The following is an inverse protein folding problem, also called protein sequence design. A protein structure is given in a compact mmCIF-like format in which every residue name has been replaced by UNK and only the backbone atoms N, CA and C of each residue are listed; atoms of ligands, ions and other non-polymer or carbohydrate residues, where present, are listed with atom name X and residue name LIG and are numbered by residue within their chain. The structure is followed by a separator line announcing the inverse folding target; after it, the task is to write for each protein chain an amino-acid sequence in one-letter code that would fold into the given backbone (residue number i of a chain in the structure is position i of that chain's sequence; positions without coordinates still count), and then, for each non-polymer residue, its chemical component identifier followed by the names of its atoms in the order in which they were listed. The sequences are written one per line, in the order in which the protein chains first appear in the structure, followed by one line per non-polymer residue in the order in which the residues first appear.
data_IF_387075661932
#
_entry.id   IF_387075661932
#
_cell.length_a   1.000
_cell.length_b   1.000
_cell.length_c   1.000
_cell.angle_alpha   90.00
_cell.angle_beta   90.00
_cell.angle_gamma   90.00
#
_symmetry.space_group_name_H-M   'P 1'
#
loop_
_entity.id
_entity.type
_entity.pdbx_description
1 polymer ?
#
# COMPACT_ATOMS: atom_id res chain seq x y z
N UNK A 1 5.86 -3.95 -17.73
CA UNK A 1 5.75 -4.89 -16.73
C UNK A 1 6.49 -5.91 -17.27
N UNK A 2 7.16 -6.44 -16.36
CA UNK A 2 7.74 -7.60 -16.82
C UNK A 2 7.14 -8.74 -16.43
N UNK A 3 6.89 -9.72 -16.89
CA UNK A 3 5.64 -10.73 -17.24
C UNK A 3 6.46 -11.87 -16.44
N UNK A 4 6.25 -12.61 -15.82
CA UNK A 4 6.15 -13.50 -14.55
C UNK A 4 6.10 -15.01 -14.63
N UNK A 5 6.57 -15.88 -15.60
CA UNK A 5 6.60 -17.05 -15.92
C UNK A 5 5.39 -17.74 -14.70
N UNK A 6 4.48 -18.23 -15.27
CA UNK A 6 3.88 -19.18 -14.49
C UNK A 6 2.51 -18.48 -13.54
N UNK A 7 2.43 -17.14 -14.24
CA UNK A 7 1.38 -16.03 -13.90
C UNK A 7 0.53 -15.87 -14.76
N UNK A 8 -1.18 -16.11 -14.95
CA UNK A 8 -1.71 -15.21 -15.98
C UNK A 8 -2.61 -14.35 -14.71
N UNK A 9 -2.90 -13.17 -15.68
CA UNK A 9 -4.03 -13.02 -14.96
C UNK A 9 -5.23 -12.27 -15.99
N UNK A 10 -6.27 -11.70 -15.20
CA UNK A 10 -7.40 -10.89 -16.36
C UNK A 10 -8.34 -10.29 -15.42
N UNK A 11 -8.68 -9.05 -16.00
CA UNK A 11 -9.75 -8.66 -15.27
C UNK A 11 -10.90 -8.12 -16.63
N UNK A 12 -12.13 -7.91 -16.17
CA UNK A 12 -13.51 -8.08 -16.69
C UNK A 12 -14.40 -7.11 -15.90
N UNK A 13 -15.42 -6.05 -16.96
CA UNK A 13 -16.39 -5.44 -16.25
C UNK A 13 -17.77 -6.53 -15.57
N UNK A 14 -17.49 -6.51 -14.51
CA UNK A 14 -18.85 -7.68 -14.08
C UNK A 14 -19.87 -6.87 -14.00
N UNK A 15 -20.09 -5.83 -13.73
CA UNK A 15 -20.94 -4.51 -13.17
C UNK A 15 -21.20 -4.80 -11.72
N UNK A 16 -20.31 -5.00 -10.87
CA UNK A 16 -20.05 -4.39 -9.49
C UNK A 16 -19.66 -2.85 -9.42
N UNK A 17 -19.40 -2.32 -10.42
CA UNK A 17 -19.30 -1.10 -10.27
C UNK A 17 -20.77 -0.58 -11.27
N UNK A 18 -21.45 0.63 -11.11
CA UNK A 18 -22.26 1.03 -12.23
C UNK A 18 -21.99 1.61 -13.62
N UNK A 19 -20.59 2.23 -13.34
CA UNK A 19 -19.94 2.72 -14.58
C UNK A 19 -19.63 1.68 -15.65
N UNK A 20 -19.54 0.57 -15.54
CA UNK A 20 -19.11 -0.69 -16.43
C UNK A 20 -17.59 -0.64 -16.87
N UNK A 21 -16.79 0.05 -15.49
CA UNK A 21 -15.15 -0.24 -15.30
C UNK A 21 -15.23 -1.42 -15.03
N UNK A 22 -13.73 -1.68 -15.29
CA UNK A 22 -13.35 -2.88 -14.91
C UNK A 22 -13.25 -3.23 -13.36
N UNK A 23 -13.72 -4.52 -12.71
CA UNK A 23 -14.38 -4.23 -11.74
C UNK A 23 -14.04 -6.24 -10.94
N UNK A 24 -13.98 -6.72 -11.40
CA UNK A 24 -13.45 -8.03 -11.46
C UNK A 24 -12.17 -8.89 -11.80
N UNK A 25 -11.31 -9.02 -11.07
CA UNK A 25 -9.83 -9.31 -11.51
C UNK A 25 -9.23 -10.62 -10.90
N UNK A 26 -8.84 -11.62 -11.46
CA UNK A 26 -8.34 -12.45 -11.76
C UNK A 26 -6.25 -13.10 -11.75
N UNK A 27 -5.75 -13.51 -10.63
CA UNK A 27 -4.34 -13.89 -10.74
C UNK A 27 -4.83 -15.02 -10.30
N UNK A 28 -4.27 -15.56 -11.39
CA UNK A 28 -3.95 -17.33 -11.56
C UNK A 28 -2.37 -17.57 -11.60
N UNK A 29 -2.05 -18.40 -10.79
CA UNK A 29 -0.62 -18.93 -10.18
C UNK A 29 -0.88 -20.72 -10.73
N UNK A 30 0.54 -21.10 -11.02
CA UNK A 30 0.69 -22.52 -11.50
C UNK A 30 0.18 -23.34 -10.22
N UNK A 31 0.68 -24.69 -9.92
CA UNK A 31 0.09 -25.32 -9.02
C UNK A 31 1.63 -25.23 -7.75
N UNK A 32 3.33 -25.63 -8.30
CA UNK A 32 3.92 -25.56 -7.25
C UNK A 32 4.43 -23.96 -6.75
N UNK A 33 3.43 -22.78 -7.16
CA UNK A 33 3.47 -22.25 -6.36
C UNK A 33 3.67 -21.60 -5.36
N UNK A 34 3.94 -20.71 -4.54
CA UNK A 34 4.43 -20.30 -2.56
C UNK A 34 3.68 -19.02 -2.41
N UNK A 35 2.78 -18.64 -1.87
CA UNK A 35 2.12 -17.22 -1.53
C UNK A 35 2.13 -17.03 -0.03
N UNK A 36 2.58 -15.77 0.36
CA UNK A 36 2.80 -15.01 1.90
C UNK A 36 1.39 -13.97 1.35
N UNK A 37 1.30 -13.65 2.48
CA UNK A 37 0.22 -12.35 2.34
C UNK A 37 0.48 -11.32 3.98
N UNK A 38 0.17 -10.58 3.98
CA UNK A 38 0.10 -9.55 5.33
C UNK A 38 -1.07 -9.08 5.25
N UNK A 39 -2.08 -8.86 6.66
CA UNK A 39 -3.76 -8.43 6.09
C UNK A 39 -3.82 -7.26 7.35
N UNK A 40 -4.37 -6.42 6.92
CA UNK A 40 -5.40 -5.45 8.00
C UNK A 40 -5.39 -5.98 9.51
N UNK A 41 -4.77 -4.91 10.66
CA UNK A 41 -4.85 -5.19 11.97
C UNK A 41 -6.47 -4.47 12.34
N UNK A 42 -7.47 -4.02 11.85
CA UNK A 42 -8.14 -3.26 11.93
C UNK A 42 -9.26 -4.63 12.54
N UNK A 43 -9.64 -4.29 13.58
CA UNK A 43 -10.21 -4.99 14.22
C UNK A 43 -11.77 -5.82 13.77
N UNK A 44 -12.69 -4.55 13.17
CA UNK A 44 -13.31 -4.65 11.99
C UNK A 44 -13.37 -5.00 11.14
N UNK A 45 -12.36 -6.43 10.80
CA UNK A 45 -11.70 -7.26 9.66
C UNK A 45 -13.22 -7.51 8.71
N UNK A 46 -13.14 -7.27 7.21
CA UNK A 46 -14.14 -7.41 6.23
C UNK A 46 -13.88 -8.96 5.95
N UNK A 47 -14.92 -9.57 5.67
CA UNK A 47 -14.97 -11.28 5.36
C UNK A 47 -13.88 -11.50 4.21
N UNK A 48 -13.59 -11.39 3.31
CA UNK A 48 -12.54 -11.53 2.71
C UNK A 48 -11.51 -11.55 3.04
N UNK A 49 -11.07 -10.71 4.10
CA UNK A 49 -9.73 -10.77 4.63
C UNK A 49 -9.84 -12.26 5.68
N UNK A 50 -11.30 -12.26 6.19
CA UNK A 50 -10.86 -13.74 7.21
C UNK A 50 -11.28 -14.87 6.46
N UNK A 51 -11.22 -14.67 5.42
CA UNK A 51 -12.08 -16.12 4.43
C UNK A 51 -10.02 -16.01 4.15
N UNK A 52 -9.56 -15.38 3.33
CA UNK A 52 -8.45 -14.94 3.10
C UNK A 52 -7.27 -15.53 4.04
N UNK A 53 -7.41 -15.11 5.67
CA UNK A 53 -6.23 -15.55 6.25
C UNK A 53 -6.98 -17.11 6.63
N UNK A 54 -7.71 -17.82 6.57
CA UNK A 54 -7.71 -19.58 6.56
C UNK A 54 -7.51 -19.94 5.30
N UNK A 55 -7.74 -19.56 4.29
CA UNK A 55 -7.48 -19.92 3.20
C UNK A 55 -5.97 -20.20 3.02
N UNK A 56 -4.74 -19.04 3.80
CA UNK A 56 -3.48 -19.18 3.37
C UNK A 56 -2.92 -20.39 3.81
N UNK A 57 -3.59 -21.23 4.68
CA UNK A 57 -2.69 -22.29 5.60
C UNK A 57 -2.59 -23.34 4.02
N UNK A 58 -3.45 -23.21 2.85
CA UNK A 58 -3.28 -23.79 1.85
C UNK A 58 -2.21 -23.88 0.59
N UNK A 59 -1.97 -24.27 -0.68
CA UNK A 59 -1.46 -24.47 -1.95
C UNK A 59 -2.21 -23.05 -2.49
N UNK A 60 -1.98 -21.74 -2.59
CA UNK A 60 -2.66 -21.21 -3.19
C UNK A 60 -2.64 -21.09 -4.90
N UNK A 61 -3.40 -21.20 -5.62
CA UNK A 61 -3.43 -21.19 -6.77
C UNK A 61 -4.32 -19.84 -7.48
N UNK A 62 -4.95 -18.98 -6.93
CA UNK A 62 -6.13 -18.04 -7.53
C UNK A 62 -5.73 -16.96 -6.45
N UNK A 63 -5.82 -15.79 -7.02
CA UNK A 63 -6.35 -14.63 -6.20
C UNK A 63 -7.46 -13.83 -6.67
N UNK A 64 -8.44 -13.74 -6.24
CA UNK A 64 -9.61 -13.69 -6.42
C UNK A 64 -10.07 -11.75 -5.86
N UNK A 65 -10.22 -10.53 -7.00
CA UNK A 65 -10.38 -9.26 -6.30
C UNK A 65 -11.83 -8.90 -7.15
N UNK A 66 -12.35 -8.14 -6.07
CA UNK A 66 -13.18 -7.21 -6.58
C UNK A 66 -13.22 -5.69 -6.33
N UNK A 67 -13.72 -4.52 -7.14
CA UNK A 67 -14.10 -3.74 -6.78
C UNK A 67 -15.09 -3.14 -6.95
N UNK A 68 -15.03 -1.74 -6.07
CA UNK A 68 -16.66 -1.20 -5.75
C UNK A 68 -17.51 -1.65 -4.78
N UNK A 69 -16.89 -2.91 -4.15
CA UNK A 69 -17.98 -3.35 -3.16
C UNK A 69 -16.74 -3.99 -1.87
N UNK A 70 -16.84 -3.48 -0.94
CA UNK A 70 -15.59 -3.68 0.00
C UNK A 70 -15.99 -5.33 0.90
N UNK A 71 -17.63 -5.52 0.84
CA UNK A 71 -17.93 -6.96 1.63
C UNK A 71 -17.79 -6.48 3.29
N UNK A 72 -17.69 -5.76 3.54
CA UNK A 72 -16.81 -5.17 4.99
C UNK A 72 -18.54 -4.71 5.54
N UNK A 73 -18.60 -5.29 7.25
CA UNK A 73 -19.82 -4.85 8.10
C UNK A 73 -20.97 -5.48 7.56
N UNK A 74 -20.81 -6.87 7.00
CA UNK A 74 -21.85 -7.47 6.29
C UNK A 74 -22.17 -8.72 6.56
N UNK A 75 -21.77 -8.88 8.02
CA UNK A 75 -21.85 -9.75 9.12
C UNK A 75 -21.58 -11.48 8.54
N UNK A 76 -22.33 -12.60 9.13
CA UNK A 76 -22.62 -13.48 8.76
C UNK A 76 -22.96 -13.72 6.83
N UNK A 77 -23.88 -13.32 6.25
CA UNK A 77 -23.91 -12.95 4.61
C UNK A 77 -22.79 -12.46 3.86
N UNK A 78 -21.95 -12.02 4.55
CA UNK A 78 -20.56 -11.43 3.91
C UNK A 78 -19.95 -12.16 3.80
N UNK A 79 -19.48 -13.09 4.98
CA UNK A 79 -18.87 -14.52 4.86
C UNK A 79 -19.12 -15.06 3.94
N UNK A 80 -20.57 -15.89 3.91
CA UNK A 80 -21.47 -16.64 3.10
C UNK A 80 -20.59 -16.37 1.55
N UNK A 81 -21.08 -15.35 1.62
CA UNK A 81 -20.56 -14.58 -0.25
C UNK A 81 -19.35 -14.66 -0.56
N UNK A 82 -18.18 -14.72 1.01
CA UNK A 82 -17.20 -14.65 0.45
C UNK A 82 -16.91 -15.92 0.10
N UNK A 83 -17.26 -16.95 1.03
CA UNK A 83 -17.12 -18.28 0.56
C UNK A 83 -17.18 -18.71 -0.45
N UNK A 84 -18.34 -18.03 -1.01
CA UNK A 84 -19.43 -18.46 -2.43
C UNK A 84 -18.23 -18.36 -3.45
N UNK A 85 -17.69 -16.79 -3.57
CA UNK A 85 -16.86 -16.80 -4.66
C UNK A 85 -15.51 -17.65 -4.46
N UNK A 86 -15.03 -17.68 -3.95
CA UNK A 86 -14.20 -18.87 -3.56
C UNK A 86 -14.06 -20.08 -4.28
N UNK A 87 -15.94 -20.59 -4.47
CA UNK A 87 -16.40 -21.95 -5.14
C UNK A 87 -16.08 -21.24 -6.39
N UNK A 88 -17.18 -20.19 -6.57
CA UNK A 88 -17.32 -20.14 -8.04
C UNK A 88 -15.99 -20.28 -9.10
N UNK A 89 -14.85 -19.20 -8.46
CA UNK A 89 -14.13 -19.51 -8.92
C UNK A 89 -13.13 -20.87 -9.26
N UNK A 90 -12.92 -21.56 -7.62
CA UNK A 90 -11.87 -22.80 -7.70
C UNK A 90 -12.73 -23.81 -8.92
N UNK A 91 -14.52 -23.97 -8.73
CA UNK A 91 -14.98 -24.59 -10.42
C UNK A 91 -14.57 -24.62 -11.53
N UNK A 92 -14.46 -22.97 -11.87
CA UNK A 92 -14.12 -22.69 -13.19
C UNK A 92 -12.27 -22.74 -13.41
N UNK A 93 -11.82 -23.12 -12.48
CA UNK A 93 -10.22 -23.34 -12.55
C UNK A 93 -10.09 -25.16 -12.22
N UNK A 94 -10.67 -26.01 -12.04
CA UNK A 94 -10.70 -27.05 -11.28
C UNK A 94 -9.51 -27.43 -10.74
N UNK A 95 -9.66 -26.17 -9.47
CA UNK A 95 -9.15 -26.11 -8.16
C UNK A 95 -9.91 -26.48 -7.08
N UNK A 96 -9.42 -26.26 -5.87
CA UNK A 96 -10.44 -26.48 -4.42
C UNK A 96 -10.23 -25.01 -3.96
N UNK A 97 -12.35 -24.52 -3.36
CA UNK A 97 -11.96 -23.58 -3.09
C UNK A 97 -10.92 -22.89 -2.16
N UNK A 98 -10.58 -23.52 -1.35
CA UNK A 98 -9.33 -23.64 -0.59
C UNK A 98 -7.88 -23.01 -1.02
N UNK A 99 -8.12 -22.58 -2.21
CA UNK A 99 -7.00 -22.59 -3.04
C UNK A 99 -6.87 -21.39 -3.92
N UNK A 100 -8.90 -20.79 -3.53
CA UNK A 100 -8.62 -19.20 -3.98
C UNK A 100 -8.86 -18.14 -3.00
N UNK A 101 -8.00 -17.26 -2.95
CA UNK A 101 -7.57 -15.78 -1.98
C UNK A 101 -8.96 -15.04 -2.48
N UNK A 102 -10.16 -14.66 -1.53
CA UNK A 102 -10.74 -13.32 -2.19
C UNK A 102 -10.20 -12.14 -1.66
N UNK A 103 -10.38 -11.21 -2.39
CA UNK A 103 -9.64 -9.65 -1.36
C UNK A 103 -11.29 -8.79 -2.50
N UNK A 104 -11.45 -7.87 -1.69
CA UNK A 104 -12.59 -6.87 -2.03
C UNK A 104 -11.73 -5.15 -1.70
N UNK A 105 -12.75 -4.69 -2.46
CA UNK A 105 -12.43 -3.04 -1.96
C UNK A 105 -13.47 -2.18 -2.46
N UNK A 106 -14.20 -1.49 -2.10
CA UNK A 106 -14.56 -0.10 -2.02
C UNK A 106 -16.05 0.12 -1.09
N UNK A 107 -16.96 0.24 -1.52
CA UNK A 107 -18.36 0.82 -0.46
C UNK A 107 -18.40 -0.81 0.70
N UNK A 108 -18.18 0.20 2.25
CA UNK A 108 -18.46 -0.46 3.18
C UNK A 108 -20.12 -0.30 3.69
N UNK A 109 -20.39 -1.40 4.01
CA UNK A 109 -21.92 -1.98 4.54
C UNK A 109 -23.07 -2.10 3.69
N UNK A 110 -22.45 -3.24 2.12
CA UNK A 110 -22.99 -2.80 1.46
C UNK A 110 -22.71 -4.52 1.26
N UNK A 111 -24.28 -5.75 1.01
CA UNK A 111 -23.30 -7.34 0.30
C UNK A 111 -22.52 -7.41 -1.01
N UNK A 112 -21.62 -8.20 -0.68
CA UNK A 112 -21.22 -8.50 -2.31
C UNK A 112 -22.54 -9.23 -3.33
N UNK A 113 -22.64 -8.78 -4.30
CA UNK A 113 -23.71 -9.68 -5.42
C UNK A 113 -23.15 -10.56 -6.06
N UNK A 114 -23.31 -11.70 -5.15
CA UNK A 114 -22.22 -12.72 -5.74
C UNK A 114 -22.91 -12.98 -6.98
N UNK A 115 -24.21 -12.69 -7.74
CA UNK A 115 -24.52 -13.37 -8.75
C UNK A 115 -24.03 -12.46 -10.28
N UNK A 116 -23.30 -11.25 -9.47
CA UNK A 116 -22.33 -10.91 -10.68
C UNK A 116 -21.16 -11.48 -11.06
N UNK A 117 -20.41 -12.23 -10.00
CA UNK A 117 -19.34 -13.57 -9.84
C UNK A 117 -19.74 -14.24 -10.64
N UNK A 118 -20.87 -15.18 -10.20
CA UNK A 118 -21.13 -16.74 -10.95
C UNK A 118 -21.69 -16.23 -12.25
N UNK A 119 -21.95 -15.10 -12.82
CA UNK A 119 -22.54 -14.52 -13.69
C UNK A 119 -21.16 -14.71 -15.20
N UNK A 120 -20.42 -14.46 -14.53
CA UNK A 120 -19.50 -13.76 -14.88
C UNK A 120 -17.95 -14.39 -15.04
N UNK A 121 -18.06 -15.68 -14.26
CA UNK A 121 -16.82 -16.71 -13.58
C UNK A 121 -16.04 -17.06 -14.71
N UNK A 122 -17.02 -18.05 -15.76
CA UNK A 122 -16.19 -18.23 -17.17
C UNK A 122 -15.86 -17.28 -17.80
N UNK A 123 -16.16 -16.36 -18.34
CA UNK A 123 -15.42 -15.31 -18.37
C UNK A 123 -14.23 -14.73 -18.52
N UNK A 124 -14.16 -14.30 -17.10
CA UNK A 124 -13.05 -14.20 -16.28
C UNK A 124 -11.68 -15.03 -16.69
N UNK A 125 -12.03 -16.26 -16.26
CA UNK A 125 -11.17 -17.73 -16.58
C UNK A 125 -10.80 -18.02 -17.86
N UNK A 126 -11.51 -17.93 -18.82
CA UNK A 126 -10.93 -17.84 -20.44
C UNK A 126 -10.49 -15.86 -21.02
N UNK A 127 -10.41 -15.28 -19.91
CA UNK A 127 -9.55 -13.77 -20.17
C UNK A 127 -8.53 -13.65 -20.04
N UNK A 128 -7.99 -15.22 -19.06
CA UNK A 128 -6.09 -15.30 -18.16
C UNK A 128 -5.35 -14.88 -19.54
N UNK A 129 -4.48 -14.20 -19.04
CA UNK A 129 -3.31 -13.86 -19.85
C UNK A 129 -2.12 -13.26 -19.60
N UNK A 130 -0.79 -13.99 -19.62
CA UNK A 130 0.12 -13.76 -19.39
C UNK A 130 0.96 -12.21 -18.97
N UNK A 131 0.55 -11.58 -19.85
CA UNK A 131 0.73 -9.85 -19.39
C UNK A 131 -0.94 -9.00 -18.80
N UNK A 132 -1.38 -10.11 -18.44
CA UNK A 132 -3.07 -9.30 -17.96
C UNK A 132 -2.45 -8.48 -16.63
N UNK A 133 -1.48 -8.30 -16.15
CA UNK A 133 -1.43 -7.85 -14.66
C UNK A 133 -1.77 -6.30 -14.62
N UNK A 134 -1.51 -5.68 -15.78
CA UNK A 134 -1.40 -3.97 -15.98
C UNK A 134 -2.98 -4.15 -15.94
N UNK A 135 -3.68 -5.16 -16.04
CA UNK A 135 -5.53 -4.94 -16.03
C UNK A 135 -6.00 -5.11 -15.11
N UNK A 136 -5.04 -5.85 -14.11
CA UNK A 136 -5.83 -6.25 -12.74
C UNK A 136 -5.63 -4.94 -11.87
N UNK A 137 -4.08 -4.05 -12.59
CA UNK A 137 -3.98 -2.79 -12.00
C UNK A 137 -5.18 -1.60 -12.24
N UNK A 138 -5.55 -1.72 -13.42
CA UNK A 138 -6.98 -1.18 -13.59
C UNK A 138 -8.56 -1.45 -12.73
N UNK A 139 -8.12 -3.14 -12.59
CA UNK A 139 -9.46 -3.75 -11.78
C UNK A 139 -9.86 -3.13 -10.64
N UNK A 140 -8.64 -3.15 -9.77
CA UNK A 140 -8.91 -3.22 -8.68
C UNK A 140 -8.81 -1.19 -8.30
N UNK A 141 -8.52 -0.49 -9.15
CA UNK A 141 -8.91 0.87 -8.45
C UNK A 141 -10.31 1.54 -8.44
N UNK A 142 -10.35 2.15 -7.07
CA UNK A 142 -11.67 2.94 -6.35
C UNK A 142 -12.22 4.50 -7.03
N UNK A 143 -10.98 5.12 -5.66
CA UNK A 143 -11.02 6.66 -5.91
C UNK A 143 -9.68 6.81 -6.63
N UNK A 144 -9.33 6.05 -6.96
CA UNK A 144 -7.44 6.30 -7.56
C UNK A 144 -8.22 6.82 -9.00
N UNK A 145 -6.90 7.87 -9.39
CA UNK A 145 -6.93 8.81 -10.80
C UNK A 145 -5.76 7.45 -11.68
N UNK A 146 -5.07 6.96 -11.18
CA UNK A 146 -3.89 6.55 -12.17
C UNK A 146 -3.86 5.03 -11.21
N UNK A 147 -3.52 3.97 -12.21
CA UNK A 147 -2.96 2.52 -12.32
C UNK A 147 -1.70 2.37 -11.58
N UNK A 148 -1.61 1.74 -10.28
CA UNK A 148 0.03 1.20 -9.67
C UNK A 148 0.59 0.32 -9.86
N UNK A 149 1.88 0.54 -10.56
CA UNK A 149 2.16 -1.00 -11.02
C UNK A 149 3.50 -0.71 -11.18
N UNK A 150 4.30 -1.47 -11.10
CA UNK A 150 6.28 -1.68 -11.28
C UNK A 150 6.78 -2.90 -11.76
N UNK A 151 7.92 -2.92 -12.02
CA UNK A 151 8.83 -4.01 -12.11
C UNK A 151 10.15 -4.19 -11.34
N UNK A 152 10.82 -4.81 -11.04
CA UNK A 152 12.35 -4.76 -10.49
C UNK A 152 12.64 -6.57 -10.83
N UNK A 153 13.60 -6.07 -11.67
CA UNK A 153 14.95 -7.19 -11.98
C UNK A 153 16.01 -7.05 -11.36
N UNK A 154 17.10 -8.63 -11.35
CA UNK A 154 17.94 -8.92 -10.85
C UNK A 154 18.84 -9.77 -11.11
N UNK A 155 20.08 -9.70 -11.27
CA UNK A 155 20.45 -11.28 -11.99
C UNK A 155 21.32 -11.76 -10.98
N UNK A 156 21.24 -13.33 -11.07
CA UNK A 156 21.90 -15.13 -10.36
C UNK A 156 22.41 -15.64 -11.19
N UNK A 157 24.15 -15.67 -10.94
CA UNK A 157 24.49 -16.40 -12.50
C UNK A 157 24.36 -16.60 -13.57
N UNK A 158 23.88 -15.27 -14.13
CA UNK A 158 23.70 -15.20 -15.92
C UNK A 158 22.13 -15.28 -16.10
N UNK A 159 21.18 -15.48 -14.73
CA UNK A 159 19.86 -15.75 -15.19
C UNK A 159 18.98 -14.80 -14.14
N UNK A 160 18.07 -14.04 -15.23
CA UNK A 160 17.44 -12.87 -14.49
C UNK A 160 16.07 -13.38 -13.64
N UNK A 161 16.39 -13.21 -12.66
CA UNK A 161 14.93 -13.12 -11.46
C UNK A 161 13.83 -11.82 -11.76
N UNK A 162 12.81 -11.76 -11.81
CA UNK A 162 11.64 -10.81 -12.05
C UNK A 162 10.72 -10.96 -10.88
N UNK A 163 10.64 -9.48 -10.42
CA UNK A 163 9.35 -9.51 -9.82
C UNK A 163 8.18 -8.57 -10.09
N UNK A 164 7.41 -8.17 -10.61
CA UNK A 164 6.35 -7.62 -10.96
C UNK A 164 5.05 -7.31 -9.99
N UNK A 165 4.54 -6.07 -9.59
CA UNK A 165 3.50 -5.21 -8.82
C UNK A 165 2.86 -4.78 -9.19
N UNK A 166 1.42 -4.91 -8.08
CA UNK A 166 0.20 -4.08 -8.70
C UNK A 166 0.08 -3.43 -7.14
N UNK A 167 -0.93 -2.29 -7.22
CA UNK A 167 -1.45 -1.79 -5.98
C UNK A 167 -2.15 -0.82 -6.21
N UNK A 168 -3.17 -0.74 -5.32
CA UNK A 168 -4.36 0.50 -5.00
C UNK A 168 -4.43 0.86 -3.79
N UNK A 169 -4.88 2.44 -3.87
CA UNK A 169 -5.38 3.21 -2.21
C UNK A 169 -4.76 4.70 -2.36
N UNK A 170 -6.16 5.34 -2.45
CA UNK A 170 -5.72 6.87 -2.24
C UNK A 170 -6.61 7.32 -1.38
N UNK A 171 -7.43 6.69 -0.66
CA UNK A 171 -7.83 7.62 0.20
C UNK A 171 -7.70 6.00 1.65
N UNK A 172 -8.31 6.64 2.78
CA UNK A 172 -8.68 5.52 4.03
C UNK A 172 -7.18 5.24 4.35
N UNK A 173 -6.08 5.84 4.16
CA UNK A 173 -4.09 5.27 4.35
C UNK A 173 -3.84 5.89 5.78
N UNK A 174 -3.81 4.60 6.41
CA UNK A 174 -2.72 4.91 7.31
C UNK A 174 -2.39 3.11 7.26
N UNK A 175 -1.61 2.78 6.96
CA UNK A 175 -1.72 1.02 7.02
C UNK A 175 -0.22 0.72 8.59
N UNK A 176 -1.13 -0.09 9.48
CA UNK A 176 -0.08 -0.80 10.24
C UNK A 176 -0.75 -2.13 10.33
N UNK A 177 -0.12 -2.23 8.94
CA UNK A 177 -0.23 -3.24 7.89
C UNK A 177 -1.87 -3.67 7.60
N UNK A 178 -2.17 -2.29 7.09
CA UNK A 178 -3.40 -2.15 6.49
C UNK A 178 -3.53 -0.49 5.65
N UNK A 179 -3.96 -0.76 4.48
CA UNK A 179 -5.02 0.52 3.60
C UNK A 179 -4.49 0.61 2.09
N UNK A 180 -4.47 -0.69 1.55
CA UNK A 180 -4.38 -0.83 0.44
C UNK A 180 -4.76 -2.08 -0.08
N UNK A 181 -4.29 -2.59 -1.46
CA UNK A 181 -4.38 -4.17 -1.48
C UNK A 181 -3.21 -4.09 -2.53
N UNK A 182 -2.58 -4.92 -2.47
CA UNK A 182 -1.17 -4.94 -3.66
C UNK A 182 -0.86 -6.77 -3.91
N UNK A 183 -0.37 -6.85 -4.80
CA UNK A 183 -0.23 -8.02 -5.23
C UNK A 183 0.89 -7.94 -6.04
N UNK A 184 2.00 -8.87 -5.40
CA UNK A 184 3.08 -8.83 -6.11
C UNK A 184 3.53 -10.67 -6.20
N UNK A 185 3.96 -10.79 -7.73
CA UNK A 185 4.52 -11.99 -8.16
C UNK A 185 6.12 -11.51 -8.27
N UNK A 186 6.16 -13.46 -8.15
CA UNK A 186 7.88 -13.19 -8.57
C UNK A 186 7.88 -14.96 -9.23
N UNK A 187 8.98 -14.90 -10.14
CA UNK A 187 9.38 -16.06 -10.44
C UNK A 187 10.16 -17.19 -10.02
N UNK A 188 11.31 -16.65 -9.00
CA UNK A 188 12.13 -17.22 -7.94
C UNK A 188 11.47 -18.20 -7.31
N UNK A 189 12.36 -19.33 -7.16
CA UNK A 189 11.82 -20.75 -5.75
C UNK A 189 11.41 -20.14 -4.65
N UNK A 190 10.73 -20.22 -3.75
CA UNK A 190 11.01 -19.55 -2.19
C UNK A 190 9.65 -20.70 -1.64
N UNK A 191 9.75 -20.75 -0.19
CA UNK A 191 8.91 -21.34 0.33
C UNK A 191 8.18 -19.89 0.94
N UNK A 192 6.91 -20.50 1.52
CA UNK A 192 6.10 -19.60 2.13
C UNK A 192 6.20 -18.95 2.86
N UNK A 193 7.18 -19.63 4.05
CA UNK A 193 7.70 -19.07 4.67
C UNK A 193 9.08 -18.07 4.74
N UNK A 194 9.71 -18.18 3.73
CA UNK A 194 10.80 -17.01 3.56
C UNK A 194 10.00 -15.88 2.53
N UNK A 195 9.15 -16.21 1.62
CA UNK A 195 8.42 -15.04 1.53
C UNK A 195 7.82 -14.54 2.31
N UNK A 196 6.85 -14.66 3.82
CA UNK A 196 6.35 -14.01 4.97
C UNK A 196 7.36 -13.46 5.23
N UNK A 197 8.84 -13.91 5.34
CA UNK A 197 9.72 -12.82 6.28
C UNK A 197 10.40 -11.36 5.52
N UNK A 198 10.16 -11.99 4.35
CA UNK A 198 10.79 -11.17 3.09
C UNK A 198 9.78 -9.80 2.92
N UNK A 199 8.32 -10.64 3.03
CA UNK A 199 7.29 -9.02 2.77
C UNK A 199 7.32 -8.72 3.91
N UNK A 200 7.50 -9.80 5.21
CA UNK A 200 6.97 -8.15 6.64
C UNK A 200 8.21 -7.07 6.70
N UNK A 201 9.45 -7.39 6.03
CA UNK A 201 10.27 -6.75 6.13
C UNK A 201 10.23 -5.46 4.84
N UNK A 202 9.57 -5.71 4.13
CA UNK A 202 9.48 -4.56 2.72
C UNK A 202 8.66 -3.86 3.01
N UNK A 203 7.48 -4.54 3.53
CA UNK A 203 5.83 -4.10 4.11
C UNK A 203 5.91 -2.80 5.38
N UNK A 204 7.04 -3.39 6.26
CA UNK A 204 7.58 -2.67 7.32
C UNK A 204 8.07 -1.15 6.89
N UNK A 205 9.11 -0.92 5.66
CA UNK A 205 9.91 -0.59 5.30
C UNK A 205 9.80 0.59 4.19
N UNK A 206 8.04 -0.14 3.68
CA UNK A 206 7.33 1.12 2.30
C UNK A 206 5.70 1.04 3.09
N UNK A 207 5.01 0.27 3.27
CA UNK A 207 3.48 0.49 2.85
C UNK A 207 3.02 0.89 4.67
N UNK A 208 4.05 -0.02 5.38
CA UNK A 208 3.91 0.97 6.55
C UNK A 208 4.43 2.07 7.10
N UNK A 209 5.18 3.01 6.17
CA UNK A 209 5.66 4.10 6.26
C UNK A 209 4.80 5.39 5.51
N UNK A 210 3.79 5.29 4.87
CA UNK A 210 2.90 6.23 4.24
C UNK A 210 1.45 6.04 5.18
N UNK A 211 0.85 7.51 4.53
CA UNK A 211 -0.31 7.92 5.43
C UNK A 211 -0.71 8.76 4.33
N UNK A 212 -2.41 8.58 3.99
CA UNK A 212 -3.58 9.94 3.33
C UNK A 212 -3.92 10.43 4.48
N UNK A 213 -4.94 10.33 5.13
CA UNK A 213 -5.94 10.67 6.34
C UNK A 213 -5.86 10.14 7.46
N UNK A 214 -4.81 8.95 8.10
CA UNK A 214 -4.93 8.78 9.05
C UNK A 214 -5.92 7.27 9.58
N UNK A 215 -6.51 6.78 8.46
CA UNK A 215 -7.52 6.04 8.71
C UNK A 215 -7.34 4.30 8.26
N UNK A 216 -6.92 3.50 9.15
CA UNK A 216 -6.80 1.89 8.56
C UNK A 216 -8.22 1.03 7.86
N UNK A 217 -8.22 0.85 6.51
CA UNK A 217 -9.02 0.21 6.49
C UNK A 217 -9.73 -1.02 6.92
N UNK A 218 -10.76 -1.68 6.98
CA UNK A 218 -11.09 -3.27 7.14
C UNK A 218 -10.67 -4.57 6.09
N UNK A 219 -10.07 -3.69 5.03
CA UNK A 219 -9.90 -4.72 3.77
C UNK A 219 -8.46 -4.94 3.43
N UNK A 220 -7.55 -4.46 4.10
CA UNK A 220 -6.16 -4.33 3.51
C UNK A 220 -5.23 -5.61 3.02
N UNK A 221 -4.62 -5.88 2.10
CA UNK A 221 -3.84 -7.02 2.34
C UNK A 221 -2.47 -6.44 1.23
N UNK A 222 -1.87 -7.37 1.02
CA UNK A 222 -0.68 -7.65 0.87
C UNK A 222 -0.11 -9.08 0.23
N UNK A 223 -0.01 -9.73 -0.76
CA UNK A 223 0.38 -10.55 -0.99
C UNK A 223 1.58 -10.45 -1.64
N UNK A 224 2.48 -11.61 -1.51
CA UNK A 224 3.73 -12.16 -2.62
C UNK A 224 3.62 -13.41 -2.68
N UNK A 225 3.53 -13.86 -3.69
CA UNK A 225 3.19 -14.81 -4.88
C UNK A 225 4.45 -15.59 -5.29
N UNK A 226 5.33 -16.38 -5.29
CA UNK A 226 6.60 -16.98 -6.02
C UNK A 226 5.95 -18.29 -6.60
N UNK A 227 6.47 -18.33 -8.05
CA UNK A 227 6.20 -19.52 -9.08
C UNK A 227 7.19 -20.24 -9.51
N UNK A 228 8.73 -20.32 -8.90
CA UNK A 228 9.71 -21.24 -8.90
C UNK A 228 10.29 -21.32 -10.63
N UNK A 229 9.77 -20.53 -11.37
CA UNK A 229 9.72 -20.66 -12.94
C UNK A 229 10.98 -20.13 -13.48
N UNK A 230 11.84 -19.00 -12.89
CA UNK A 230 13.28 -18.79 -12.91
C UNK A 230 14.48 -20.05 -12.92
N UNK A 231 14.28 -20.99 -12.02
CA UNK A 231 15.17 -22.10 -11.59
C UNK A 231 16.22 -21.32 -10.99
N UNK A 232 15.98 -20.25 -9.98
CA UNK A 232 16.69 -19.74 -8.99
C UNK A 232 16.01 -19.64 -7.83
N UNK A 233 16.86 -20.59 -6.48
CA UNK A 233 15.99 -20.33 -5.43
C UNK A 233 16.60 -19.00 -3.92
N UNK A 234 15.87 -18.89 -3.75
CA UNK A 234 15.79 -17.71 -3.00
C UNK A 234 17.57 -18.02 -1.87
N UNK A 235 17.25 -18.84 -1.13
CA UNK A 235 18.65 -19.20 -0.59
C UNK A 235 20.00 -19.13 -1.56
N UNK A 236 19.92 -18.86 -2.76
CA UNK A 236 21.49 -18.46 -3.57
C UNK A 236 21.24 -16.88 -3.40
N UNK A 237 20.36 -16.02 -3.68
CA UNK A 237 20.08 -14.56 -3.37
C UNK A 237 19.38 -13.87 -2.54
N UNK A 238 19.70 -14.19 -1.10
CA UNK A 238 18.87 -13.86 -0.16
C UNK A 238 18.63 -12.17 -0.34
N UNK A 239 19.69 -11.48 0.11
CA UNK A 239 20.28 -10.03 0.15
C UNK A 239 19.53 -9.68 -1.25
N UNK A 240 19.82 -9.84 -2.70
CA UNK A 240 19.30 -9.09 -3.93
C UNK A 240 17.52 -9.12 -3.82
N UNK A 241 17.38 -10.17 -3.27
CA UNK A 241 15.96 -10.38 -3.62
C UNK A 241 15.47 -9.52 -2.48
N UNK A 242 15.63 -9.90 -1.43
CA UNK A 242 15.00 -8.51 -0.54
C UNK A 242 15.08 -6.90 -0.83
N UNK A 243 16.49 -6.80 -1.32
CA UNK A 243 16.59 -5.64 -2.21
C UNK A 243 15.57 -5.29 -3.27
N UNK A 244 15.52 -6.16 -3.81
CA UNK A 244 14.51 -5.81 -5.27
C UNK A 244 12.95 -5.86 -4.63
N UNK A 245 12.66 -6.52 -3.69
CA UNK A 245 10.93 -6.67 -2.90
C UNK A 245 11.15 -4.93 -2.42
N UNK A 246 12.27 -4.86 -1.40
CA UNK A 246 12.30 -3.37 -0.74
C UNK A 246 11.98 -2.21 -1.64
N UNK A 247 12.73 -2.20 -2.86
CA UNK A 247 12.64 -1.11 -3.88
C UNK A 247 11.16 -1.21 -4.49
N UNK A 248 10.35 -2.44 -5.04
CA UNK A 248 9.32 -2.57 -5.79
C UNK A 248 8.15 -1.99 -4.66
N UNK A 249 8.30 -2.81 -3.50
CA UNK A 249 7.17 -1.85 -2.37
C UNK A 249 7.53 -0.80 -2.14
N UNK A 250 8.67 0.28 -1.91
CA UNK A 250 8.50 1.04 -1.80
C UNK A 250 8.46 2.09 -2.92
N UNK A 251 8.50 2.07 -4.19
CA UNK A 251 8.08 2.55 -5.55
C UNK A 251 6.16 2.23 -5.46
N UNK A 252 5.85 0.91 -5.22
CA UNK A 252 4.06 0.88 -5.11
C UNK A 252 3.77 2.49 -3.56
N UNK A 253 4.36 2.24 -2.65
CA UNK A 253 4.36 3.04 -1.79
C UNK A 253 4.03 4.37 -2.02
N UNK A 254 4.73 4.85 -2.57
CA UNK A 254 5.23 6.50 -3.08
C UNK A 254 4.21 6.85 -4.48
N UNK A 255 3.69 5.51 -5.11
CA UNK A 255 2.57 6.02 -5.92
C UNK A 255 1.24 5.96 -5.32
N UNK A 256 1.15 5.23 -4.11
CA UNK A 256 -0.14 5.48 -3.73
C UNK A 256 -0.24 6.92 -2.63
N UNK A 257 0.93 7.53 -2.00
CA UNK A 257 1.13 8.84 -1.97
C UNK A 257 0.69 9.72 -2.57
N UNK A 258 1.18 9.71 -3.66
CA UNK A 258 1.23 10.73 -5.07
C UNK A 258 -0.20 10.69 -5.86
N UNK A 259 -0.76 9.64 -5.26
CA UNK A 259 -1.93 9.44 -5.81
C UNK A 259 -3.17 9.70 -4.72
N UNK A 260 -3.00 10.27 -4.22
CA UNK A 260 -3.92 10.33 -2.79
C UNK A 260 -4.62 11.17 -3.56
N UNK A 261 -5.73 10.97 -2.40
CA UNK A 261 -7.34 11.85 -2.88
C UNK A 261 -7.58 13.43 -2.58
N UNK A 262 -7.26 14.19 -3.65
CA UNK A 262 -7.43 15.47 -3.32
C UNK A 262 -5.41 16.08 -3.12
N UNK A 263 -4.39 15.12 -3.26
CA UNK A 263 -3.05 15.52 -3.07
C UNK A 263 -2.45 16.57 -4.38
N UNK A 264 -1.65 17.44 -3.76
CA UNK A 264 -1.17 18.70 -4.93
C UNK A 264 0.51 18.62 -4.29
N UNK A 265 0.90 17.70 -3.25
CA UNK A 265 2.16 17.48 -2.98
C UNK A 265 2.62 16.13 -2.19
N UNK A 266 3.70 15.36 -2.45
CA UNK A 266 4.22 14.26 -2.16
C UNK A 266 5.30 14.62 -0.56
N UNK A 267 4.92 14.59 0.10
CA UNK A 267 6.05 14.93 1.43
C UNK A 267 6.66 13.80 2.28
N UNK A 268 7.82 13.98 2.54
CA UNK A 268 8.73 13.05 3.45
C UNK A 268 8.69 14.34 4.37
N UNK A 269 8.22 13.43 5.89
CA UNK A 269 8.30 13.54 6.94
C UNK A 269 10.01 12.75 7.78
N UNK A 270 10.82 12.94 7.93
CA UNK A 270 12.42 12.33 8.18
C UNK A 270 12.46 12.90 9.76
N UNK A 271 12.43 12.14 10.23
CA UNK A 271 12.61 12.33 11.81
C UNK A 271 13.98 11.21 12.25
N UNK A 272 15.06 12.08 13.12
CA UNK A 272 16.65 11.61 13.23
C UNK A 272 17.09 12.04 14.62
N UNK A 273 17.67 11.02 15.52
CA UNK A 273 18.39 11.49 16.51
C UNK A 273 17.46 11.37 17.98
N UNK A 274 16.58 10.14 18.16
CA UNK A 274 15.91 9.80 19.02
C UNK A 274 16.71 8.70 19.29
N UNK A 275 16.16 7.85 20.61
CA UNK A 275 17.32 6.86 21.29
C UNK A 275 16.45 5.88 20.68
N UNK A 276 15.35 5.53 19.90
CA UNK A 276 14.64 4.40 19.11
C UNK A 276 14.63 5.07 17.79
N UNK A 277 14.01 3.66 16.72
CA UNK A 277 13.33 4.32 15.36
C UNK A 277 12.01 4.51 15.69
N UNK A 278 11.51 4.00 16.73
CA UNK A 278 9.87 3.79 17.23
C UNK A 278 9.38 5.10 17.58
N UNK A 279 10.75 6.14 18.28
CA UNK A 279 10.24 7.02 18.63
C UNK A 279 10.59 7.91 17.38
N UNK A 280 11.53 8.24 16.77
CA UNK A 280 11.21 8.84 15.03
C UNK A 280 10.16 8.25 14.53
N UNK A 281 9.36 7.64 14.70
CA UNK A 281 8.59 7.19 13.63
C UNK A 281 6.83 7.90 14.52
N UNK A 282 7.31 7.89 15.64
CA UNK A 282 6.18 8.14 16.64
C UNK A 282 6.04 9.97 16.22
N UNK A 283 6.85 10.47 16.31
CA UNK A 283 7.41 12.27 16.23
C UNK A 283 6.53 11.77 14.51
N UNK A 284 7.22 11.66 13.60
CA UNK A 284 6.89 11.42 12.08
C UNK A 284 5.48 11.06 11.95
N UNK A 285 4.80 10.61 12.01
CA UNK A 285 3.48 10.06 12.46
C UNK A 285 2.44 11.11 12.91
N UNK A 286 3.14 11.74 13.95
CA UNK A 286 2.42 12.73 14.66
C UNK A 286 2.79 14.39 13.89
N UNK A 287 3.19 14.43 13.32
CA UNK A 287 3.42 15.53 11.97
C UNK A 287 3.06 15.35 10.92
N UNK A 288 2.78 14.07 10.22
CA UNK A 288 2.20 13.74 8.98
C UNK A 288 0.75 14.00 9.33
N UNK A 289 0.16 13.24 9.87
CA UNK A 289 -1.39 13.59 10.76
C UNK A 289 -1.82 14.82 11.40
N UNK A 290 -0.85 15.68 11.19
CA UNK A 290 -1.74 17.13 11.75
C UNK A 290 -2.18 17.78 10.49
N UNK A 291 -3.62 17.88 10.55
CA UNK A 291 -4.09 18.94 9.88
C UNK A 291 -3.55 20.21 9.71
N UNK A 292 -3.40 21.01 10.82
CA UNK A 292 -1.98 22.01 10.54
C UNK A 292 -1.31 22.29 9.84
N UNK A 293 -0.54 21.07 9.77
CA UNK A 293 0.71 20.67 9.07
C UNK A 293 0.51 20.88 7.49
N UNK A 294 -0.37 19.78 7.19
CA UNK A 294 -1.47 19.21 6.18
C UNK A 294 -1.66 20.58 5.31
N UNK A 295 -2.45 20.99 6.02
CA UNK A 295 -3.12 22.41 5.46
C UNK A 295 -2.50 23.68 5.36
N UNK A 296 -1.32 23.99 5.89
CA UNK A 296 0.15 24.25 5.52
C UNK A 296 0.79 24.01 4.40
N UNK A 297 0.97 22.66 4.19
CA UNK A 297 1.44 21.89 2.60
C UNK A 297 0.68 22.77 1.71
N UNK A 298 -0.28 22.45 1.68
CA UNK A 298 -1.33 22.80 0.57
C UNK A 298 -1.36 24.35 0.31
N UNK A 299 -1.57 25.18 1.51
CA UNK A 299 -1.45 26.52 1.36
C UNK A 299 0.08 27.10 0.84
N UNK A 300 1.34 26.29 0.67
CA UNK A 300 2.20 26.28 0.79
C UNK A 300 2.40 27.58 1.54
N UNK A 301 2.82 27.10 2.55
CA UNK A 301 2.77 28.09 3.78
C UNK A 301 3.86 27.39 4.50
N UNK A 302 5.12 27.80 4.81
CA UNK A 302 6.22 27.32 5.83
C UNK A 302 6.03 27.60 7.25
N UNK A 303 4.85 27.03 7.54
CA UNK A 303 4.59 27.59 8.77
C UNK A 303 5.24 26.44 9.85
N UNK A 304 6.44 26.48 10.72
CA UNK A 304 7.45 26.30 10.88
C UNK A 304 7.08 25.94 12.18
N UNK A 305 5.87 26.62 12.61
CA UNK A 305 5.48 26.91 14.14
C UNK A 305 4.40 25.56 14.12
N UNK A 306 3.95 25.15 13.00
CA UNK A 306 2.88 24.13 13.07
C UNK A 306 3.90 22.70 13.20
N UNK A 307 4.30 22.91 12.57
CA UNK A 307 5.70 21.57 12.40
C UNK A 307 6.40 21.27 13.79
N UNK A 308 6.54 22.46 14.67
CA UNK A 308 6.83 22.39 15.76
C UNK A 308 6.03 22.34 17.19
N UNK A 309 4.68 22.53 16.77
CA UNK A 309 3.31 22.15 17.64
C UNK A 309 3.44 20.73 17.59
N UNK A 310 3.50 20.57 16.12
CA UNK A 310 2.92 18.78 15.88
C UNK A 310 4.57 17.91 16.84
N UNK A 311 5.59 18.32 16.52
CA UNK A 311 6.41 17.53 17.39
C UNK A 311 6.29 17.76 18.98
N UNK A 312 5.95 19.20 19.19
CA UNK A 312 5.86 18.75 21.05
C UNK A 312 4.88 18.44 21.44
N UNK A 313 3.73 17.95 20.81
CA UNK A 313 2.69 16.84 21.42
C UNK A 313 2.77 15.25 21.01
N UNK A 314 4.23 15.00 20.38
CA UNK A 314 4.47 13.71 20.47
C UNK A 314 4.02 12.99 21.65
N UNK A 315 4.22 11.81 21.36
CA UNK A 315 4.15 10.72 22.78
C UNK A 315 5.55 10.35 23.11
N UNK A 316 6.75 11.20 23.07
CA UNK A 316 7.96 10.66 23.22
C UNK A 316 8.42 11.22 24.25
N UNK A 317 8.97 10.81 25.62
CA UNK A 317 10.10 11.30 26.16
C UNK A 317 11.57 11.61 25.99
N UNK A 318 12.30 12.70 26.76
CA UNK A 318 13.30 13.01 26.47
C UNK A 318 14.04 13.91 25.67
N UNK A 319 12.63 14.11 24.68
CA UNK A 319 12.73 15.80 23.93
C UNK A 319 13.43 16.69 24.72
N UNK A 320 14.68 17.51 23.96
CA UNK A 320 15.09 18.73 24.52
C UNK A 320 14.59 19.53 23.50
N UNK A 321 13.91 20.55 23.99
CA UNK A 321 13.52 22.09 22.79
C UNK A 321 15.21 22.41 22.09
N UNK A 322 16.29 22.68 23.14
CA UNK A 322 17.80 22.97 22.20
C UNK A 322 18.40 21.87 21.76
N UNK A 323 17.79 20.80 21.07
CA UNK A 323 18.05 20.03 20.26
C UNK A 323 17.36 20.28 19.15
N UNK A 324 16.48 20.68 18.86
CA UNK A 324 15.17 20.33 17.87
C UNK A 324 16.16 21.47 16.39
N UNK A 325 15.83 20.70 15.46
CA UNK A 325 16.90 21.41 14.03
C UNK A 325 15.42 20.53 13.27
N UNK A 326 15.30 21.46 12.58
CA UNK A 326 14.12 21.72 11.51
C UNK A 326 14.59 22.42 10.18
N UNK A 327 14.03 21.59 8.91
CA UNK A 327 14.55 21.93 7.78
C UNK A 327 13.62 21.59 6.66
N UNK A 328 13.21 22.39 5.69
CA UNK A 328 12.29 22.20 4.50
C UNK A 328 13.43 21.91 3.19
N UNK A 329 13.87 20.61 3.11
CA UNK A 329 14.07 20.18 1.81
C UNK A 329 15.93 20.73 1.93
N UNK A 330 16.53 21.85 1.83
CA UNK A 330 17.87 22.42 1.99
C UNK A 330 17.64 23.14 2.90
N UNK A 331 16.47 24.24 3.10
CA UNK A 331 16.51 25.05 3.92
C UNK A 331 16.30 24.79 5.30
N UNK A 332 17.31 25.14 6.05
CA UNK A 332 17.20 25.06 7.93
C UNK A 332 16.58 26.37 8.37
N UNK A 333 15.43 25.78 9.12
CA UNK A 333 14.00 26.89 9.66
C UNK A 333 14.55 27.18 11.27
N UNK A 334 15.04 25.87 11.78
CA UNK A 334 14.93 25.99 12.71
C UNK A 334 16.24 25.37 13.49
N UNK A 335 17.00 26.29 14.02
CA UNK A 335 18.22 25.09 14.80
C UNK A 335 18.42 25.55 16.08
N UNK A 336 18.39 24.66 16.91
CA UNK A 336 18.40 24.33 18.44
C UNK A 336 17.70 25.33 18.88
N UNK A 337 16.55 24.69 18.57
CA UNK A 337 14.91 25.13 19.15
C UNK A 337 14.56 26.54 18.58
N UNK A 338 15.82 27.45 17.94
CA UNK A 338 15.56 28.95 17.66
C UNK A 338 15.14 28.70 16.12
N UNK A 339 14.75 29.81 15.75
CA UNK A 339 14.64 30.61 14.27
C UNK A 339 16.03 30.24 13.59
N UNK A 340 16.29 29.94 12.65
CA UNK A 340 17.23 30.24 11.57
C UNK A 340 18.27 31.28 11.40
N UNK A 341 19.02 32.13 11.80
CA UNK A 341 19.61 33.39 11.44
C UNK A 341 19.51 33.45 10.10
N UNK A 342 19.65 32.16 9.18
CA UNK A 342 19.89 32.22 7.54
C UNK A 342 18.61 32.03 7.58
N UNK A 343 17.58 31.75 7.99
CA UNK A 343 16.00 31.95 7.64
C UNK A 343 15.39 32.93 6.97
N UNK A 344 15.00 32.82 5.74
CA UNK A 344 14.12 33.84 4.99
C UNK A 344 12.77 33.33 4.70
N UNK A 345 11.42 33.85 5.09
CA UNK A 345 10.35 33.54 4.38
C UNK A 345 10.11 33.12 2.72
N UNK A 346 10.85 34.00 2.20
CA UNK A 346 11.07 34.25 0.74
C UNK A 346 11.93 32.25 0.55
N UNK A 347 12.83 32.54 1.06
CA UNK A 347 13.46 30.49 0.85
C UNK A 347 12.67 30.29 1.59
N UNK A 348 11.57 30.01 2.51
CA UNK A 348 10.84 29.12 2.54
C UNK A 348 9.60 28.72 2.37
N UNK A 349 9.17 29.88 1.80
CA UNK A 349 7.91 29.28 0.67
C UNK A 349 8.00 29.36 -0.32
N UNK A 350 9.48 29.57 -1.02
CA UNK A 350 9.95 29.16 -2.33
C UNK A 350 10.11 27.29 -2.27
N UNK A 351 10.45 26.89 -0.85
CA UNK A 351 10.72 25.62 -1.18
C UNK A 351 9.26 24.63 -0.99
N UNK A 352 8.12 25.22 0.08
CA UNK A 352 6.91 25.27 0.23
C UNK A 352 6.12 24.52 -1.02
N UNK A 353 6.66 25.66 -2.55
CA UNK A 353 5.65 25.75 -3.44
C UNK A 353 6.35 24.33 -4.47
N UNK A 354 7.46 23.91 -4.38
CA UNK A 354 7.64 22.43 -4.62
C UNK A 354 6.48 21.46 -4.47
N UNK A 355 6.35 20.41 -5.60
CA UNK A 355 5.93 19.19 -5.65
C UNK A 355 6.04 18.20 -4.54
N UNK A 356 7.10 18.12 -4.45
CA UNK A 356 7.75 17.34 -3.38
C UNK A 356 8.54 17.66 -2.18
N UNK A 357 8.29 17.73 -1.32
CA UNK A 357 8.85 17.99 0.09
C UNK A 357 9.48 17.15 0.66
N UNK A 358 10.80 17.48 1.24
CA UNK A 358 11.04 16.55 2.59
C UNK A 358 11.23 17.92 3.49
N UNK A 359 10.53 17.02 5.13
CA UNK A 359 10.62 18.08 6.35
C UNK A 359 11.24 17.14 7.33
N UNK A 360 12.88 17.56 7.34
CA UNK A 360 13.83 17.31 7.98
C UNK A 360 13.80 17.43 9.36
N UNK A 361 13.82 16.68 10.62
CA UNK A 361 13.32 16.80 12.05
C UNK A 361 14.09 16.05 12.61
N UNK A 362 15.53 16.96 13.16
CA UNK A 362 16.42 16.20 14.12
C UNK A 362 16.51 16.30 15.94
N UNK A 363 16.19 15.62 16.82
CA UNK A 363 15.87 16.02 17.60
C UNK A 363 16.80 15.58 18.64
N UNK A 364 18.09 15.10 18.30
CA UNK A 364 18.86 14.79 18.99
C UNK A 364 20.57 14.15 18.37
N UNK A 365 21.49 13.30 19.04
CA UNK A 365 22.76 12.98 18.21
C UNK A 365 22.87 11.62 18.16
N UNK A 366 21.44 10.19 18.27
CA UNK A 366 21.24 9.41 18.27
C UNK A 366 21.53 8.22 16.18
N UNK A 367 22.29 7.67 16.45
CA UNK A 367 22.09 7.45 14.38
C UNK A 367 20.54 6.65 14.39
N UNK A 368 19.62 6.81 15.11
CA UNK A 368 18.28 6.30 14.53
C UNK A 368 17.80 7.45 13.49
N UNK A 369 17.46 6.79 12.36
CA UNK A 369 16.39 7.80 11.23
C UNK A 369 15.10 6.93 10.68
N UNK A 370 14.34 7.51 10.88
CA UNK A 370 12.81 6.96 10.05
C UNK A 370 12.49 8.12 9.36
N UNK A 371 11.30 7.85 7.95
CA UNK A 371 10.72 8.54 7.29
C UNK A 371 9.36 7.88 7.05
N UNK A 372 8.81 8.76 6.97
CA UNK A 372 6.56 8.63 6.81
C UNK A 372 6.11 9.93 5.45
N UNK A 373 5.87 9.05 4.70
CA UNK A 373 5.75 9.83 3.30
C UNK A 373 3.90 9.73 3.82
N UNK A 374 3.55 10.89 2.91
CA UNK A 374 2.51 11.82 3.38
C UNK A 374 2.36 12.87 1.78
N UNK A 375 0.87 13.19 2.17
CA UNK A 375 0.21 14.17 1.62
C UNK A 375 -0.22 15.91 2.27
N UNK A 376 -0.61 16.67 1.54
CA UNK A 376 -1.11 17.92 2.10
C UNK A 376 -2.39 17.55 1.95
N UNK A 377 -3.07 18.38 2.18
CA UNK A 377 -4.77 18.49 2.71
C UNK A 377 -5.67 19.52 2.27
N UNK A 378 -5.91 19.15 1.34
CA UNK A 378 -6.66 19.92 -0.13
C UNK A 378 -8.03 20.05 0.34
N UNK A 379 -9.03 21.16 -0.32
CA UNK A 379 -10.44 21.53 -0.79
C UNK A 379 -10.82 19.58 -1.18
N UNK A 380 -10.56 19.62 -2.31
CA UNK A 380 -10.77 18.66 -3.16
C UNK A 380 -10.84 17.17 -2.26
N UNK A 381 -9.84 16.86 -1.46
CA UNK A 381 -10.18 15.92 -0.32
C UNK A 381 -11.41 15.45 -0.08
N UNK A 382 -11.82 16.85 0.91
CA UNK A 382 -13.06 17.36 1.31
C UNK A 382 -14.26 16.66 0.74
N UNK A 383 -14.23 17.29 -0.52
CA UNK A 383 -15.09 16.89 -1.75
C UNK A 383 -15.22 16.03 -2.04
N UNK A 384 -14.27 15.08 -2.35
CA UNK A 384 -14.16 13.64 -2.76
C UNK A 384 -15.04 12.99 -1.82
N UNK A 385 -14.64 12.90 -0.51
CA UNK A 385 -15.16 11.99 0.56
C UNK A 385 -16.21 12.86 0.97
N UNK A 386 -16.57 13.59 0.70
CA UNK A 386 -18.26 14.28 1.50
C UNK A 386 -19.19 13.88 0.09
N UNK A 387 -18.74 13.60 -1.32
CA UNK A 387 -19.47 13.04 -2.20
C UNK A 387 -19.53 11.33 -2.55
N UNK A 388 -19.05 10.74 -1.42
CA UNK A 388 -18.31 9.24 -1.82
C UNK A 388 -19.30 8.16 -2.01
N UNK A 389 -20.80 8.51 -1.71
CA UNK A 389 -21.91 7.73 -1.39
C UNK A 389 -23.03 8.36 -2.61
N UNK A 390 -22.57 9.42 -3.55
CA UNK A 390 -23.59 9.62 -4.02
C UNK A 390 -23.19 9.63 -5.73
#
# INVERSE_FOLDING_TARGET
MNEIKGVKCSSIASGIKSNNSLDLSLISLIEDSSTAAVFTQNIFCAAPVLVAKNHLNHKIQALLINSGNANAGTGKKGLENSFKSCEIIAEELSIKPEQVLPFSTGVIGQLLPIESIEKNANQLVNSLAENGLVDVAKGILTTDLVEKYCSVSFEVNGVTVNLSGVAKGSGMIRPNMATMLSFIVTDIGASQDELQQCLNISVNQSFNRITIDGDTSTNDACTLSATNQSGILYSQCKVEFQNALNELTKKLAHMIVKDGEGATKFVEVRVSGLESNEDCLEVAYTVAHSPLVKTALFASDANWGRILAAVGRARVEGISFENINISLNEVQIISSGEISEQYTEEAGSREMKKSEITIRINLGDFKTNESVWTTDLSYDYVKINAEYRS
#
